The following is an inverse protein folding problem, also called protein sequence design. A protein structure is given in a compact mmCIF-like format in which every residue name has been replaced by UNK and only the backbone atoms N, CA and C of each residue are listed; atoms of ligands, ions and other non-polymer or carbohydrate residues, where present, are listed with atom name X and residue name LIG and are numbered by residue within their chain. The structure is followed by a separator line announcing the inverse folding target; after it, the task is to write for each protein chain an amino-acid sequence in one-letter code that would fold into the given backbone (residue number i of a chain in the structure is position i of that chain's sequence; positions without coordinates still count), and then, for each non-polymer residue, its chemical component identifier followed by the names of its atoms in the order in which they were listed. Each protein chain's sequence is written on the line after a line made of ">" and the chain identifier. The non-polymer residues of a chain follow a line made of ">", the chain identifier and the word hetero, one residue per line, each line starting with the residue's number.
data_IF_932994699533
#
_entry.id   IF_932994699533
#
_cell.length_a   1.000
_cell.length_b   1.000
_cell.length_c   1.000
_cell.angle_alpha   90.00
_cell.angle_beta   90.00
_cell.angle_gamma   90.00
#
_symmetry.space_group_name_H-M   'P 1'
#
loop_
_entity.id
_entity.type
_entity.pdbx_description
1 polymer ?
#
# COMPACT_ATOMS: atom_id res chain seq x y z
N UNK A 1 -2.08 -19.07 -12.44
CA UNK A 1 -3.40 -18.07 -12.60
C UNK A 1 -2.92 -16.73 -12.24
N UNK A 2 -3.17 -15.98 -12.97
CA UNK A 2 -3.28 -14.25 -12.51
C UNK A 2 -4.49 -13.43 -11.78
N UNK A 3 -3.57 -13.67 -10.23
CA UNK A 3 -4.66 -13.41 -9.32
C UNK A 3 -3.95 -11.87 -9.71
N UNK A 4 -5.26 -10.71 -9.68
CA UNK A 4 -5.25 -9.41 -9.10
C UNK A 4 -5.02 -9.14 -7.61
N UNK A 5 -4.03 -8.64 -7.78
CA UNK A 5 -3.06 -8.16 -6.50
C UNK A 5 -3.57 -6.28 -6.06
N UNK A 6 -4.63 -5.73 -5.51
CA UNK A 6 -4.98 -4.49 -5.41
C UNK A 6 -3.99 -3.75 -4.25
N UNK A 7 -3.62 -2.63 -4.38
CA UNK A 7 -3.21 -2.02 -3.27
C UNK A 7 -3.73 -0.35 -3.53
N UNK A 8 -3.05 0.45 -2.37
CA UNK A 8 -3.02 1.24 -2.08
C UNK A 8 -1.57 1.99 -2.76
N UNK A 9 -2.38 2.95 -4.20
CA UNK A 9 -1.86 3.41 -5.20
C UNK A 9 -1.20 4.98 -4.75
N UNK A 10 -0.44 5.35 -5.54
CA UNK A 10 0.03 5.24 -7.09
C UNK A 10 1.32 4.27 -6.85
N UNK A 11 1.57 3.62 -7.97
CA UNK A 11 3.37 3.09 -8.03
C UNK A 11 4.22 3.56 -6.96
N UNK A 12 5.22 2.94 -6.53
CA UNK A 12 6.28 3.69 -5.63
C UNK A 12 5.93 4.07 -4.85
N UNK A 13 4.29 3.70 -3.73
CA UNK A 13 4.41 3.80 -2.81
C UNK A 13 5.01 2.34 -1.63
N UNK A 14 4.87 2.64 -0.27
CA UNK A 14 5.28 1.46 0.43
C UNK A 14 4.06 0.47 0.37
N UNK A 15 2.83 0.66 -0.04
CA UNK A 15 1.92 -0.16 -0.03
C UNK A 15 2.28 -1.11 -1.59
N UNK A 16 2.87 -0.66 -2.50
CA UNK A 16 2.93 -0.84 -3.70
C UNK A 16 4.43 -1.84 -3.58
N UNK A 17 5.22 -1.28 -2.68
CA UNK A 17 6.53 -2.03 -2.41
C UNK A 17 6.24 -3.45 -1.33
N UNK A 18 5.09 -3.21 -0.83
CA UNK A 18 5.04 -4.47 0.20
C UNK A 18 4.12 -5.72 -1.07
N UNK A 19 3.66 -5.12 -1.86
CA UNK A 19 2.61 -6.09 -2.54
C UNK A 19 3.78 -6.83 -3.77
N UNK A 20 4.65 -6.00 -4.32
CA UNK A 20 5.84 -6.70 -5.09
C UNK A 20 6.85 -7.58 -4.27
N UNK A 21 6.89 -7.50 -2.88
CA UNK A 21 8.03 -8.48 -2.07
C UNK A 21 6.78 -9.42 -1.84
N UNK A 22 5.62 -9.55 -1.58
CA UNK A 22 4.80 -10.51 -1.34
C UNK A 22 4.45 -11.10 -2.52
N UNK A 23 3.81 -10.62 -3.57
CA UNK A 23 3.50 -11.38 -4.66
C UNK A 23 4.26 -11.36 -5.87
N UNK A 24 5.38 -10.35 -6.18
CA UNK A 24 6.27 -9.83 -7.40
C UNK A 24 5.59 -10.65 -8.50
N UNK A 25 6.18 -11.34 -9.87
CA UNK A 25 5.93 -11.50 -10.56
C UNK A 25 4.69 -12.84 -10.66
N UNK A 26 4.23 -12.84 -9.90
CA UNK A 26 3.70 -14.24 -9.59
C UNK A 26 1.76 -13.61 -10.01
N UNK A 27 1.69 -12.13 -9.86
CA UNK A 27 0.63 -11.71 -9.93
C UNK A 27 0.55 -10.22 -10.26
N UNK A 28 -1.02 -9.98 -10.89
CA UNK A 28 -1.07 -8.77 -11.04
C UNK A 28 -1.25 -7.75 -10.44
N UNK A 29 -0.32 -6.91 -10.04
CA UNK A 29 -0.62 -5.46 -9.37
C UNK A 29 -1.08 -4.34 -10.13
N UNK A 30 -2.58 -3.93 -9.48
CA UNK A 30 -3.32 -3.23 -9.71
C UNK A 30 -3.06 -2.15 -8.89
N UNK A 31 -3.14 -0.60 -8.69
CA UNK A 31 -2.62 0.43 -7.88
C UNK A 31 -4.78 1.08 -7.99
N UNK A 32 -5.02 1.63 -6.75
CA UNK A 32 -5.76 1.57 -6.60
C UNK A 32 -6.11 3.12 -5.73
N UNK A 33 -7.48 3.83 -6.00
CA UNK A 33 -6.76 5.83 -6.09
C UNK A 33 -7.54 5.44 -4.37
N UNK A 34 -7.70 5.04 -3.56
CA UNK A 34 -8.27 5.22 -2.05
C UNK A 34 -8.65 4.08 -1.54
N UNK A 35 -8.65 3.73 -0.17
CA UNK A 35 -9.27 2.55 0.89
C UNK A 35 -10.65 2.32 0.54
N UNK A 36 -11.40 3.39 -0.47
CA UNK A 36 -12.85 2.54 -0.38
C UNK A 36 -12.81 2.36 -2.20
N UNK A 37 -11.91 2.59 -3.01
CA UNK A 37 -11.61 1.99 -4.18
C UNK A 37 -11.00 0.73 -3.50
N UNK A 38 -10.10 0.08 -2.96
CA UNK A 38 -9.76 -1.32 -2.95
C UNK A 38 -11.09 -1.80 -2.05
N UNK A 39 -11.66 -1.53 -1.60
CA UNK A 39 -12.43 -1.89 -1.08
C UNK A 39 -13.80 -2.77 -2.00
N UNK A 40 -14.12 -1.64 -2.73
CA UNK A 40 -15.04 -1.98 -3.27
C UNK A 40 -15.05 -2.72 -4.62
N UNK A 41 -13.83 -3.01 -5.18
CA UNK A 41 -12.98 -3.54 -6.37
C UNK A 41 -12.84 -5.44 -5.09
N UNK A 42 -12.71 -5.33 -3.71
CA UNK A 42 -12.95 -6.64 -3.26
C UNK A 42 -14.27 -7.19 -3.09
N UNK A 43 -15.03 -6.15 -3.07
CA UNK A 43 -16.60 -6.74 -3.28
C UNK A 43 -17.06 -6.70 -4.39
N UNK A 44 -16.49 -6.64 -5.59
CA UNK A 44 -17.26 -6.61 -6.59
C UNK A 44 -17.34 -8.31 -7.10
N UNK A 45 -18.53 -8.40 -7.45
CA UNK A 45 -19.53 -9.99 -7.47
C UNK A 45 -19.21 -10.73 -8.40
N UNK A 46 -19.15 -9.81 -9.73
CA UNK A 46 -18.50 -10.19 -10.92
C UNK A 46 -16.75 -10.43 -11.22
N UNK A 47 -16.03 -10.26 -9.79
CA UNK A 47 -14.38 -10.07 -10.45
C UNK A 47 -14.14 -11.72 -10.04
N UNK A 48 -13.43 -12.17 -11.06
CA UNK A 48 -12.76 -13.71 -11.33
C UNK A 48 -11.87 -13.67 -11.93
N UNK A 49 -10.49 -13.94 -11.56
CA UNK A 49 -10.69 -14.55 -10.06
C UNK A 49 -10.54 -13.38 -9.23
N UNK A 50 -11.24 -14.20 -7.67
CA UNK A 50 -11.25 -12.92 -7.07
C UNK A 50 -9.67 -11.87 -6.66
N UNK A 51 -9.92 -10.95 -6.42
CA UNK A 51 -8.52 -9.88 -6.21
C UNK A 51 -8.60 -10.22 -4.41
N UNK A 52 -7.50 -9.98 -4.46
CA UNK A 52 -6.74 -9.70 -3.03
C UNK A 52 -6.24 -8.38 -2.94
N UNK A 53 -5.61 -7.76 -1.78
CA UNK A 53 -4.96 -6.47 -1.27
C UNK A 53 -4.67 -6.28 -0.53
N UNK A 54 -3.66 -5.54 -0.87
CA UNK A 54 -2.77 -5.73 0.29
C UNK A 54 -3.00 -3.48 0.88
N UNK A 55 -3.03 -3.73 2.15
CA UNK A 55 -3.32 -2.71 2.65
C UNK A 55 -2.66 -1.85 4.10
N UNK A 56 -2.23 -1.18 4.23
CA UNK A 56 -1.43 -1.01 5.28
C UNK A 56 -2.39 -0.83 6.60
N UNK A 57 -1.78 -1.30 7.31
CA UNK A 57 -2.36 -1.55 8.69
C UNK A 57 -2.18 -0.56 10.26
N UNK A 58 -0.72 -0.45 10.58
CA UNK A 58 0.11 0.25 11.31
C UNK A 58 1.36 0.66 10.43
N UNK A 59 1.82 2.39 11.06
CA UNK A 59 3.18 2.41 11.34
C UNK A 59 3.35 2.73 12.53
N UNK A 60 5.17 2.36 13.03
CA UNK A 60 5.66 2.88 14.13
C UNK A 60 5.98 3.95 14.56
N UNK A 61 6.15 4.63 13.34
CA UNK A 61 5.88 6.64 13.76
C UNK A 61 4.81 6.98 13.62
N UNK A 62 3.20 6.74 13.32
CA UNK A 62 2.27 7.14 13.09
C UNK A 62 1.22 6.58 13.69
N UNK A 63 1.22 5.06 13.96
CA UNK A 63 0.24 3.89 14.68
C UNK A 63 -0.50 3.86 13.56
N UNK A 64 -1.92 3.79 14.00
CA UNK A 64 -2.54 2.63 13.46
C UNK A 64 -3.28 3.55 11.84
N UNK A 65 -3.23 3.15 11.35
CA UNK A 65 -4.28 3.42 9.78
C UNK A 65 -5.76 3.45 9.76
N UNK A 66 -6.13 4.47 10.56
CA UNK A 66 -7.69 4.54 11.12
C UNK A 66 -8.47 3.78 9.63
N UNK A 67 -8.30 4.48 8.56
CA UNK A 67 -9.16 4.01 7.42
C UNK A 67 -9.19 2.59 6.79
N UNK A 68 -8.09 1.78 7.05
CA UNK A 68 -8.12 0.46 6.45
C UNK A 68 -8.86 0.06 8.21
N UNK A 69 -8.60 0.12 9.26
CA UNK A 69 -9.41 -0.04 10.48
C UNK A 69 -11.20 -0.17 10.03
N UNK A 70 -11.19 0.91 9.98
CA UNK A 70 -12.51 1.37 10.17
C UNK A 70 -13.35 0.84 8.66
N UNK A 71 -12.76 0.59 7.49
CA UNK A 71 -13.10 -0.12 6.47
C UNK A 71 -13.20 -1.69 6.99
N UNK A 72 -12.08 -2.47 7.28
CA UNK A 72 -12.35 -3.53 7.60
C UNK A 72 -13.44 -4.17 9.11
N UNK A 73 -13.78 -2.84 9.90
CA UNK A 73 -14.65 -2.90 10.86
C UNK A 73 -16.51 -3.18 10.11
N UNK A 74 -16.46 -2.06 9.15
CA UNK A 74 -17.74 -1.80 8.22
C UNK A 74 -17.81 -2.48 7.48
N UNK A 75 -17.12 -3.74 7.15
CA UNK A 75 -17.25 -5.23 5.94
C UNK A 75 -16.60 -6.05 6.66
N UNK A 76 -17.19 -6.80 7.26
CA UNK A 76 -17.00 -8.07 8.02
C UNK A 76 -16.82 -8.96 6.89
N UNK A 77 -17.37 -8.90 5.86
CA UNK A 77 -17.23 -10.08 4.48
C UNK A 77 -15.68 -9.70 4.06
N UNK A 78 -15.07 -8.80 4.50
CA UNK A 78 -13.83 -9.18 4.00
C UNK A 78 -12.75 -9.70 5.32
N UNK A 79 -12.03 -11.20 4.60
CA UNK A 79 -11.22 -11.39 5.57
C UNK A 79 -9.65 -11.24 5.46
N UNK A 80 -9.30 -11.05 6.76
CA UNK A 80 -7.47 -10.62 6.44
C UNK A 80 -7.08 -12.10 6.27
N UNK A 81 -5.76 -12.79 5.31
CA UNK A 81 -5.24 -13.63 4.95
C UNK A 81 -3.92 -13.92 5.60
N UNK A 82 -3.67 -12.68 5.82
CA UNK A 82 -1.90 -12.84 6.58
C UNK A 82 -1.44 -11.21 6.83
N UNK A 83 -0.98 -11.06 7.63
CA UNK A 83 -0.28 -10.00 7.95
C UNK A 83 1.43 -9.97 8.39
N UNK A 84 1.64 -8.96 7.51
CA UNK A 84 3.61 -8.98 7.26
C UNK A 84 4.15 -7.34 7.39
N UNK A 85 5.34 -7.37 8.03
CA UNK A 85 6.15 -6.31 8.00
C UNK A 85 7.03 -5.83 7.15
N UNK A 86 7.53 -4.59 7.08
CA UNK A 86 8.09 -4.01 6.39
C UNK A 86 9.45 -3.00 6.89
N UNK A 87 10.44 -2.65 6.77
CA UNK A 87 11.61 -1.64 7.22
C UNK A 87 10.76 -0.36 6.21
N UNK A 88 10.53 0.49 6.48
CA UNK A 88 10.03 2.19 5.76
C UNK A 88 11.87 2.51 5.96
N UNK A 89 12.16 3.10 4.74
CA UNK A 89 13.64 3.84 5.08
C UNK A 89 13.36 5.64 4.38
N UNK A 90 13.05 6.08 5.23
CA UNK A 90 13.54 7.72 4.67
C UNK A 90 14.74 8.04 3.96
N UNK A 91 14.88 9.16 2.75
CA UNK A 91 15.89 9.12 2.10
C UNK A 91 16.00 10.91 1.85
N UNK A 92 16.63 11.51 2.36
CA UNK A 92 16.75 13.25 2.05
C UNK A 92 17.17 13.06 0.47
N UNK A 93 16.30 14.12 -0.16
CA UNK A 93 16.61 13.67 -1.47
C UNK A 93 16.91 15.37 -2.02
N UNK A 94 17.73 15.88 -2.52
CA UNK A 94 17.81 17.09 -3.03
C UNK A 94 18.52 17.43 -4.61
N UNK A 95 18.21 18.69 -4.73
CA UNK A 95 18.33 19.03 -6.56
C UNK A 95 20.06 18.60 -6.77
N UNK A 96 20.50 18.74 -8.09
CA UNK A 96 21.67 17.88 -8.07
C UNK A 96 22.99 19.31 -8.15
N UNK A 97 22.34 20.76 -7.71
CA UNK A 97 23.10 22.16 -7.28
C UNK A 97 23.65 21.68 -5.51
N UNK A 98 22.62 21.26 -4.87
CA UNK A 98 23.35 20.34 -3.10
C UNK A 98 23.90 19.78 -3.13
N UNK A 99 25.21 19.91 -2.67
CA UNK A 99 26.37 18.87 -2.43
C UNK A 99 26.62 18.33 -1.60
N UNK A 100 26.11 18.94 -0.04
CA UNK A 100 26.49 18.70 1.41
C UNK A 100 25.37 19.32 2.03
N UNK A 101 24.83 18.49 3.50
CA UNK A 101 23.76 18.92 4.55
C UNK A 101 23.55 20.24 4.45
N UNK A 102 24.72 20.83 4.63
CA UNK A 102 25.10 22.59 5.14
C UNK A 102 24.24 23.08 4.46
N UNK A 103 24.09 22.88 2.86
CA UNK A 103 23.72 23.94 1.82
C UNK A 103 22.13 23.71 2.12
N UNK A 104 21.59 22.62 2.78
CA UNK A 104 19.77 22.65 3.67
C UNK A 104 18.96 23.61 4.00
N UNK A 105 18.61 24.18 3.43
CA UNK A 105 17.92 25.77 3.85
C UNK A 105 16.57 25.32 4.86
N UNK A 106 15.96 24.70 3.54
CA UNK A 106 14.68 23.87 3.79
C UNK A 106 14.15 22.80 3.81
N UNK A 107 13.55 22.07 4.41
CA UNK A 107 12.26 20.42 4.00
C UNK A 107 11.11 20.28 4.14
N UNK A 108 10.87 19.58 3.00
CA UNK A 108 9.44 19.68 2.93
C UNK A 108 8.84 17.64 3.34
#
# INVERSE_FOLDING_TARGET
>A
MDVPVLYLGPEGTYSHEAALRRFGARCRLLPCLSHYDVVDRLRAPAARPRPLAVVPVENSSEGPVTQTLDLLSAHPEISILEGFSMPVRHHLLAGRAVKRLEEIERVY
#
